data_IF_332185681850
#
_entry.id   IF_332185681850
#
_cell.length_a   1.000
_cell.length_b   1.000
_cell.length_c   1.000
_cell.angle_alpha   90.00
_cell.angle_beta   90.00
_cell.angle_gamma   90.00
#
_symmetry.space_group_name_H-M   'P 1'
#
loop_
_entity.id
_entity.type
_entity.pdbx_description
1 polymer ?
#
# COMPACT_ATOMS: atom_id res chain seq x y z
N UNK A 1 23.83 -4.71 -1.64
CA UNK A 1 22.56 -5.78 -1.82
C UNK A 1 22.28 -6.48 -3.15
N UNK A 2 22.90 -7.60 -2.82
CA UNK A 2 22.64 -8.55 -3.87
C UNK A 2 21.22 -8.40 -4.85
N UNK A 3 21.82 -9.06 -6.05
CA UNK A 3 20.50 -9.02 -6.89
C UNK A 3 19.47 -9.95 -6.21
N UNK A 4 19.54 -11.01 -6.12
CA UNK A 4 19.21 -11.71 -5.40
C UNK A 4 18.25 -12.04 -4.38
N UNK A 5 19.04 -11.50 -3.09
CA UNK A 5 18.53 -10.83 -1.83
C UNK A 5 17.19 -9.79 -2.20
N UNK A 6 17.62 -9.00 -3.12
CA UNK A 6 16.43 -7.93 -3.38
C UNK A 6 15.10 -8.69 -4.20
N UNK A 7 15.41 -9.06 -5.04
CA UNK A 7 14.08 -10.25 -5.72
C UNK A 7 13.37 -11.26 -4.91
N UNK A 8 13.98 -11.74 -3.56
CA UNK A 8 13.58 -12.51 -2.36
C UNK A 8 12.61 -11.40 -2.09
N UNK A 9 13.47 -10.21 -1.17
CA UNK A 9 12.56 -9.12 -0.74
C UNK A 9 11.49 -8.94 -1.29
N UNK A 10 11.22 -8.73 -2.62
CA UNK A 10 10.07 -8.06 -3.63
C UNK A 10 9.00 -9.05 -3.11
N UNK A 11 9.50 -10.52 -3.51
CA UNK A 11 8.70 -11.42 -3.70
C UNK A 11 7.42 -11.74 -2.27
N UNK A 12 8.50 -11.22 -1.20
CA UNK A 12 7.76 -11.42 0.09
C UNK A 12 6.86 -10.14 0.23
N UNK A 13 7.34 -9.21 -0.24
CA UNK A 13 6.33 -8.31 0.19
C UNK A 13 5.23 -8.51 -1.09
N UNK A 14 5.12 -9.15 -2.41
CA UNK A 14 4.44 -9.27 -3.08
C UNK A 14 3.73 -10.11 -2.61
N UNK A 15 3.89 -11.31 -1.67
CA UNK A 15 2.73 -12.24 -0.40
C UNK A 15 2.42 -11.54 0.49
N UNK A 16 2.77 -10.25 1.19
CA UNK A 16 2.02 -9.86 1.97
C UNK A 16 1.43 -8.93 1.12
N UNK A 17 1.27 -8.48 0.33
CA UNK A 17 0.52 -7.25 -0.43
C UNK A 17 -0.90 -8.03 -0.29
N UNK A 18 -0.33 -9.66 -1.24
CA UNK A 18 -1.48 -10.67 -1.80
C UNK A 18 -2.58 -10.56 -0.45
N UNK A 19 -1.71 -11.01 0.50
CA UNK A 19 -2.86 -11.43 1.67
C UNK A 19 -3.22 -10.04 2.57
N UNK A 20 -2.91 -8.65 2.38
CA UNK A 20 -3.41 -7.79 2.85
C UNK A 20 -3.99 -6.44 1.77
N UNK A 21 -4.28 -6.80 0.27
CA UNK A 21 -4.63 -6.18 -0.29
C UNK A 21 -4.69 -6.66 -2.08
N UNK A 22 -4.00 -7.25 -2.59
CA UNK A 22 -4.94 -7.78 -3.42
C UNK A 22 -5.64 -8.94 -4.13
N UNK A 23 -5.64 -9.80 -2.87
CA UNK A 23 -7.04 -11.07 -2.96
C UNK A 23 -8.15 -10.46 -2.97
N UNK A 24 -8.23 -8.94 -2.02
CA UNK A 24 -9.25 -8.68 -1.55
C UNK A 24 -9.99 -7.22 -2.80
N UNK A 25 -9.42 -7.25 -3.94
CA UNK A 25 -10.05 -6.21 -5.01
C UNK A 25 -11.32 -6.61 -5.39
N UNK A 26 -11.75 -7.74 -5.87
CA UNK A 26 -12.58 -8.57 -6.01
C UNK A 26 -14.06 -8.65 -5.40
N UNK A 27 -13.53 -9.20 -4.14
CA UNK A 27 -14.24 -9.84 -2.76
C UNK A 27 -14.80 -9.06 -1.91
N UNK A 28 -13.86 -7.63 -1.00
CA UNK A 28 -14.24 -7.20 -0.22
C UNK A 28 -13.18 -5.84 -0.08
N UNK A 29 -13.35 -4.84 -0.85
CA UNK A 29 -13.01 -3.93 -0.92
C UNK A 29 -12.83 -3.24 0.53
N UNK A 30 -13.55 -3.38 1.15
CA UNK A 30 -13.69 -2.52 2.63
C UNK A 30 -12.25 -3.65 3.42
N UNK A 31 -11.90 -4.96 2.82
CA UNK A 31 -10.94 -5.68 3.68
C UNK A 31 -9.25 -4.97 3.16
N UNK A 32 -9.24 -3.92 2.14
CA UNK A 32 -8.07 -3.63 1.33
C UNK A 32 -7.07 -3.10 2.64
N UNK A 33 -6.20 -3.66 3.02
CA UNK A 33 -5.28 -3.08 3.73
C UNK A 33 -3.86 -2.73 3.47
N UNK A 34 -2.55 -1.71 3.46
CA UNK A 34 -1.83 -1.63 3.03
C UNK A 34 -1.03 -0.91 3.79
N UNK A 35 0.30 -1.44 4.28
CA UNK A 35 1.16 -1.24 5.14
C UNK A 35 2.12 0.24 4.54
N UNK A 36 2.51 0.83 4.95
CA UNK A 36 3.33 2.23 4.64
C UNK A 36 4.58 1.80 4.59
N UNK A 37 5.10 0.71 5.43
CA UNK A 37 6.50 0.16 5.84
C UNK A 37 6.95 -0.93 4.06
N UNK A 38 5.70 -1.73 4.37
CA UNK A 38 5.98 -2.31 2.93
C UNK A 38 6.16 -1.38 1.77
N UNK A 39 4.93 -0.34 1.61
CA UNK A 39 5.51 0.35 0.06
C UNK A 39 7.02 1.42 0.21
N UNK A 40 7.49 2.07 1.55
CA UNK A 40 8.72 2.09 1.59
C UNK A 40 9.93 1.43 1.15
N UNK A 41 9.73 0.70 1.56
CA UNK A 41 10.98 -1.16 1.57
C UNK A 41 10.70 -1.69 0.13
N UNK A 42 9.61 -1.36 -0.54
CA UNK A 42 9.17 -2.08 -2.25
C UNK A 42 10.01 -0.69 -2.98
N UNK A 43 9.66 0.55 -2.69
CA UNK A 43 10.58 1.64 -2.84
C UNK A 43 11.92 2.09 -2.97
N UNK A 44 12.29 1.09 -2.26
CA UNK A 44 14.08 0.91 -1.87
C UNK A 44 14.32 -0.46 -2.70
N UNK A 45 13.90 -1.56 -2.90
CA UNK A 45 14.16 -2.71 -3.55
C UNK A 45 14.29 -2.18 -4.84
N UNK A 46 12.84 -1.61 -5.72
CA UNK A 46 13.05 -1.62 -6.45
C UNK A 46 13.50 -0.58 -7.22
N UNK A 47 14.37 1.00 -6.25
CA UNK A 47 15.30 1.56 -7.05
C UNK A 47 16.69 0.96 -7.35
N UNK A 48 16.51 0.01 -6.53
CA UNK A 48 18.03 -1.00 -6.29
C UNK A 48 18.41 -1.52 -7.37
N UNK A 49 17.57 -2.19 -8.25
CA UNK A 49 16.96 -2.62 -9.16
C UNK A 49 17.15 -1.56 -10.79
N UNK A 50 17.01 -0.19 -10.59
CA UNK A 50 17.15 0.56 -11.65
C UNK A 50 18.78 0.94 -12.06
N UNK A 51 19.42 0.52 -10.97
CA UNK A 51 21.04 0.79 -11.77
C UNK A 51 21.64 -0.82 -11.65
N UNK A 52 20.57 -2.03 -12.15
CA UNK A 52 21.37 -3.14 -12.66
C UNK A 52 20.64 -3.07 -14.47
N UNK A 53 20.97 -3.46 -15.75
CA UNK A 53 21.06 -3.23 -17.09
C UNK A 53 20.20 -4.50 -17.37
N UNK A 54 19.53 -5.31 -15.88
CA UNK A 54 19.16 -6.42 -16.04
C UNK A 54 17.36 -6.24 -16.13
N UNK A 55 16.52 -5.21 -16.12
CA UNK A 55 15.58 -4.79 -15.86
C UNK A 55 14.88 -3.88 -16.70
N UNK A 56 13.35 -4.19 -17.41
CA UNK A 56 12.87 -2.37 -18.05
C UNK A 56 12.56 -1.69 -16.73
N UNK A 57 13.55 -0.49 -17.59
CA UNK A 57 13.78 1.15 -16.52
C UNK A 57 12.02 1.55 -16.42
N UNK A 58 11.00 1.36 -17.54
CA UNK A 58 9.81 1.73 -18.01
C UNK A 58 8.99 1.31 -16.74
N UNK A 59 9.19 -0.37 -16.32
CA UNK A 59 8.65 -1.46 -15.72
C UNK A 59 8.86 -0.73 -13.90
N UNK A 60 10.20 -0.11 -14.12
CA UNK A 60 10.71 -0.03 -12.45
C UNK A 60 10.06 1.73 -12.07
N UNK A 61 10.14 2.52 -13.31
CA UNK A 61 9.45 3.66 -13.30
C UNK A 61 7.99 3.40 -12.91
N UNK A 62 7.62 2.47 -13.55
CA UNK A 62 5.77 2.42 -13.14
C UNK A 62 5.83 2.05 -11.75
N UNK A 63 6.39 1.25 -10.81
CA UNK A 63 6.12 0.88 -10.13
C UNK A 63 6.43 2.05 -9.19
N UNK A 64 7.56 2.78 -9.05
CA UNK A 64 7.74 3.60 -8.30
C UNK A 64 6.53 4.30 -8.19
N UNK A 65 5.99 5.23 -9.28
CA UNK A 65 4.70 6.11 -9.76
C UNK A 65 3.90 6.02 -8.95
N UNK A 66 3.56 4.02 -8.92
CA UNK A 66 2.22 3.68 -8.49
C UNK A 66 2.44 3.81 -6.46
N UNK A 67 3.56 3.27 -5.99
CA UNK A 67 4.26 3.81 -4.41
C UNK A 67 4.64 4.94 -4.20
N UNK A 68 4.28 5.77 -4.90
CA UNK A 68 5.10 7.45 -4.29
C UNK A 68 4.13 8.50 -3.69
N UNK A 69 5.14 8.75 -2.42
CA UNK A 69 3.59 9.60 -1.51
C UNK A 69 2.64 10.21 -1.44
N UNK A 70 2.82 10.92 -2.79
CA UNK A 70 1.20 11.84 -3.10
C UNK A 70 -0.02 10.59 -4.04
N UNK A 71 0.22 9.36 -4.09
CA UNK A 71 -0.43 8.18 -4.88
C UNK A 71 -1.64 7.76 -3.63
N UNK A 72 -2.49 7.44 -4.07
CA UNK A 72 -3.43 7.16 -3.61
C UNK A 72 -3.16 5.56 -2.40
N UNK A 73 -2.40 4.93 -2.71
CA UNK A 73 -1.75 4.12 -1.95
C UNK A 73 -1.50 4.35 -1.22
N UNK A 74 -0.16 5.52 -1.03
CA UNK A 74 0.79 5.76 -0.03
C UNK A 74 -0.60 6.73 1.06
N UNK A 75 -1.56 7.43 0.77
CA UNK A 75 -2.47 8.11 1.28
C UNK A 75 -3.43 7.20 2.09
N UNK A 76 -3.65 5.81 1.67
CA UNK A 76 -4.48 4.70 2.33
C UNK A 76 -3.39 4.46 3.64
N UNK A 77 -2.51 3.73 2.80
CA UNK A 77 -1.57 3.00 4.13
C UNK A 77 -1.14 3.75 5.60
N UNK A 78 -1.00 5.64 5.26
CA UNK A 78 -1.08 5.99 6.31
C UNK A 78 -2.36 6.66 7.02
N UNK A 79 -3.74 6.42 6.26
CA UNK A 79 -4.79 6.50 6.89
C UNK A 79 -5.06 5.82 8.06
N UNK A 80 -5.37 6.84 9.37
CA UNK A 80 -5.91 6.24 10.33
C UNK A 80 -7.33 6.17 10.82
N UNK A 81 -7.42 5.68 11.80
CA UNK A 81 -8.64 6.03 12.69
C UNK A 81 -8.76 6.58 13.31
N UNK A 82 -9.27 7.95 13.65
CA UNK A 82 -9.31 8.67 14.63
C UNK A 82 -9.62 8.34 16.64
N UNK A 83 -8.56 8.38 16.99
CA UNK A 83 -8.58 8.06 18.31
C UNK A 83 -8.95 9.30 19.23
N UNK A 84 -9.83 8.76 19.92
CA UNK A 84 -10.48 10.03 21.04
C UNK A 84 -9.38 10.29 21.85
N UNK A 85 -8.45 9.82 22.51
CA UNK A 85 -7.54 9.71 23.60
C UNK A 85 -6.60 11.05 23.64
N UNK A 86 -6.40 11.31 22.19
CA UNK A 86 -5.59 12.25 21.91
C UNK A 86 -6.47 13.68 21.95
N UNK A 87 -7.91 13.52 21.71
CA UNK A 87 -8.98 14.61 21.45
C UNK A 87 -9.32 15.14 23.01
N UNK A 88 -9.85 14.11 23.76
CA UNK A 88 -10.31 14.46 25.23
C UNK A 88 -9.20 15.16 25.99
N UNK A 89 -7.99 14.81 25.96
CA UNK A 89 -6.85 16.13 26.90
C UNK A 89 -7.53 17.41 26.45
N UNK A 90 -7.56 17.81 25.91
CA UNK A 90 -8.10 19.31 24.85
C UNK A 90 -9.55 19.97 25.49
N UNK A 91 -10.44 18.99 25.69
CA UNK A 91 -11.81 19.27 25.84
C UNK A 91 -12.73 18.97 26.91
N UNK A 92 -13.07 19.74 27.48
CA UNK A 92 -14.24 19.35 28.67
C UNK A 92 -15.31 18.68 28.33
N UNK A 93 -15.32 17.14 27.60
CA UNK A 93 -16.40 16.81 26.82
C UNK A 93 -17.15 16.01 28.32
N UNK A 94 -18.69 16.37 28.08
CA UNK A 94 -19.75 15.80 28.97
C UNK A 94 -19.70 13.95 28.46
N UNK A 95 -19.84 13.27 29.02
CA UNK A 95 -19.44 11.50 28.47
C UNK A 95 -20.33 11.56 26.87
N UNK A 96 -21.60 11.94 26.32
CA UNK A 96 -22.49 11.80 25.55
C UNK A 96 -22.26 12.71 24.55
N UNK A 97 -21.66 13.42 24.72
CA UNK A 97 -20.92 14.48 23.87
C UNK A 97 -19.90 13.40 23.18
N UNK A 98 -18.62 12.92 24.17
CA UNK A 98 -18.12 11.86 23.53
C UNK A 98 -18.28 11.27 22.63
N UNK A 99 -19.60 10.30 23.11
CA UNK A 99 -19.62 9.23 22.48
C UNK A 99 -20.65 9.74 20.40
N UNK A 100 -21.54 10.86 20.89
CA UNK A 100 -21.75 11.42 19.55
C UNK A 100 -19.92 11.93 18.52
N UNK A 101 -19.10 12.36 18.82
CA UNK A 101 -18.04 12.86 18.23
C UNK A 101 -17.25 11.91 17.97
N UNK A 102 -16.89 10.36 19.07
CA UNK A 102 -16.92 9.35 18.53
C UNK A 102 -17.41 9.22 16.85
N UNK A 103 -18.55 8.71 17.22
CA UNK A 103 -19.34 8.05 15.94
C UNK A 103 -19.49 9.20 14.53
N UNK A 104 -18.97 10.56 14.50
CA UNK A 104 -19.03 11.71 13.67
C UNK A 104 -17.74 10.92 12.95
N UNK A 105 -16.69 11.16 13.83
CA UNK A 105 -15.29 11.08 13.07
C UNK A 105 -14.89 9.66 12.49
N UNK A 106 -15.62 8.58 13.36
CA UNK A 106 -15.63 7.18 12.46
C UNK A 106 -16.28 7.09 11.37
N UNK A 107 -17.71 7.86 11.28
CA UNK A 107 -18.40 8.11 9.93
C UNK A 107 -17.22 8.68 8.85
N UNK A 108 -16.72 9.99 9.29
CA UNK A 108 -15.79 10.43 8.34
C UNK A 108 -14.75 9.84 7.95
N UNK A 109 -13.95 8.96 9.30
CA UNK A 109 -13.08 7.85 8.19
C UNK A 109 -13.50 7.03 7.56
N UNK A 110 -14.16 6.49 7.86
CA UNK A 110 -14.79 5.05 6.36
C UNK A 110 -15.13 5.80 5.22
N UNK A 111 -15.79 7.05 5.76
CA UNK A 111 -16.44 7.47 4.28
C UNK A 111 -14.69 8.18 3.31
N UNK A 112 -13.57 8.76 4.27
CA UNK A 112 -12.86 9.09 3.47
C UNK A 112 -12.10 7.41 3.16
N UNK A 113 -11.89 6.85 3.78
CA UNK A 113 -11.53 5.34 3.86
C UNK A 113 -11.63 4.67 2.57
N UNK A 114 -13.31 4.46 1.92
CA UNK A 114 -13.94 4.05 1.05
C UNK A 114 -13.54 4.88 -0.38
N UNK A 115 -13.20 6.40 -0.23
CA UNK A 115 -12.90 7.00 -1.08
C UNK A 115 -11.80 6.84 -1.97
N UNK A 116 -10.21 6.72 -0.74
CA UNK A 116 -9.17 6.04 -1.09
C UNK A 116 -9.07 5.11 -1.60
N UNK A 117 -9.79 4.01 -1.38
CA UNK A 117 -10.01 2.76 -1.80
C UNK A 117 -10.67 2.83 -3.33
N UNK A 118 -11.45 3.29 -3.50
CA UNK A 118 -12.39 3.51 -4.71
C UNK A 118 -11.23 4.32 -6.04
N UNK A 119 -10.31 5.69 -5.58
CA UNK A 119 -9.10 6.15 -6.17
C UNK A 119 -8.21 5.10 -6.20
N UNK A 120 -8.08 4.67 -5.81
CA UNK A 120 -6.45 3.55 -5.54
C UNK A 120 -6.54 2.71 -6.76
N UNK A 121 -8.12 1.53 -6.41
CA UNK A 121 -8.10 0.60 -6.87
C UNK A 121 -7.72 -0.02 -8.19
N UNK A 122 -7.32 1.06 -8.99
CA UNK A 122 -6.61 1.02 -11.01
C UNK A 122 -5.63 0.83 -10.85
N UNK A 123 -5.06 1.49 -9.28
CA UNK A 123 -3.65 1.39 -9.25
C UNK A 123 -2.91 0.43 -8.36
N UNK A 124 -3.91 0.13 -7.50
CA UNK A 124 -3.53 -1.64 -6.87
C UNK A 124 -3.50 -2.65 -7.90
N UNK A 125 -4.40 -2.51 -9.02
CA UNK A 125 -4.14 -3.42 -10.22
C UNK A 125 -3.06 -3.80 -10.73
N UNK A 126 -3.02 -2.12 -11.26
CA UNK A 126 -1.21 -1.95 -11.63
C UNK A 126 -0.07 -2.63 -11.03
N UNK A 127 -0.32 -1.91 -9.56
CA UNK A 127 0.94 -2.38 -9.14
C UNK A 127 1.19 -3.88 -9.00
N UNK A 128 0.12 -5.02 -9.01
CA UNK A 128 -0.06 -5.93 -8.78
C UNK A 128 0.47 -6.82 -9.69
N UNK A 129 -0.09 -6.14 -11.64
CA UNK A 129 0.37 -6.61 -12.95
C UNK A 129 2.00 -6.31 -13.03
N UNK A 130 2.20 -5.09 -12.43
CA UNK A 130 3.77 -4.96 -12.38
C UNK A 130 4.83 -5.52 -11.78
N UNK A 131 4.16 -6.15 -10.78
CA UNK A 131 5.26 -6.87 -9.40
C UNK A 131 5.15 -8.15 -10.25
N UNK A 132 4.11 -8.79 -10.30
CA UNK A 132 4.20 -10.38 -11.48
C UNK A 132 5.19 -10.19 -12.83
N UNK A 133 4.99 -9.07 -13.49
CA UNK A 133 5.92 -8.91 -14.68
C UNK A 133 7.46 -9.04 -13.94
N UNK A 134 7.66 -8.16 -12.70
CA UNK A 134 9.02 -8.20 -12.68
C UNK A 134 9.67 -9.54 -12.21
N UNK A 135 8.44 -10.24 -11.24
CA UNK A 135 8.72 -11.70 -10.83
C UNK A 135 9.17 -12.59 -11.61
N UNK A 136 8.12 -12.34 -12.92
CA UNK A 136 8.46 -13.48 -14.12
C UNK A 136 9.71 -13.20 -14.88
N UNK A 137 9.98 -11.95 -15.04
CA UNK A 137 11.44 -12.19 -15.27
C UNK A 137 12.49 -12.85 -14.69
N UNK A 138 12.52 -12.84 -13.11
CA UNK A 138 13.35 -13.92 -12.41
C UNK A 138 13.49 -15.15 -12.78
N UNK A 139 11.93 -15.84 -12.89
CA UNK A 139 11.94 -16.98 -13.42
C UNK A 139 12.49 -17.62 -14.55
N UNK A 140 12.24 -16.79 -15.39
CA UNK A 140 12.78 -17.00 -17.15
C UNK A 140 14.86 -16.90 -16.92
N UNK A 141 15.27 -16.49 -16.09
CA UNK A 141 16.38 -16.02 -15.64
C UNK A 141 17.10 -17.40 -14.86
N UNK A 142 16.39 -18.59 -13.88
CA UNK A 142 16.87 -19.12 -13.27
C UNK A 142 16.80 -20.76 -14.16
N UNK A 143 16.22 -20.91 -15.65
CA UNK A 143 15.46 -21.62 -16.07
C UNK A 143 16.88 -21.80 -17.60
N UNK A 144 17.12 -20.64 -18.07
CA UNK A 144 18.48 -20.69 -18.28
C UNK A 144 19.55 -20.57 -18.47
#
# INVERSE_FOLDING_TARGET
MKISEVLTGIEALYEQMTEQCFSHIAKHKEEIKIDALALVELEKLVSHLQHTELYNLSLIRTIQTLINHESFLYKLSILREPELENIAEKADFVGNERQDIEKILRISYIKKRSQYIEEALDDIKKLKASLEELLYAKKVQKEG
#
